data_IF_910947148424
#
_entry.id   IF_910947148424
#
_cell.length_a   1.000
_cell.length_b   1.000
_cell.length_c   1.000
_cell.angle_alpha   90.00
_cell.angle_beta   90.00
_cell.angle_gamma   90.00
#
_symmetry.space_group_name_H-M   'P 1'
#
loop_
_entity.id
_entity.type
_entity.pdbx_description
1 polymer ?
#
# COMPACT_ATOMS: atom_id res chain seq x y z
N UNK A 1 1.22 18.19 -7.53
CA UNK A 1 1.91 17.21 -6.65
C UNK A 1 3.27 17.92 -5.82
N UNK A 2 3.20 18.34 -4.53
CA UNK A 2 4.07 18.86 -3.90
C UNK A 2 5.33 17.99 -3.50
N UNK A 3 6.24 18.23 -3.77
CA UNK A 3 7.39 17.46 -3.41
C UNK A 3 7.77 16.98 -2.08
N UNK A 4 7.13 17.97 -1.56
CA UNK A 4 7.32 17.38 0.26
C UNK A 4 6.17 16.68 0.64
N UNK A 5 5.12 15.86 0.24
CA UNK A 5 4.32 14.95 0.43
C UNK A 5 4.68 13.62 -0.07
N UNK A 6 5.27 13.55 -1.22
CA UNK A 6 5.85 12.74 -1.54
C UNK A 6 7.32 11.90 -0.87
N UNK A 7 8.29 13.40 -0.02
CA UNK A 7 9.53 12.93 1.03
C UNK A 7 8.77 12.52 1.96
N UNK A 8 7.83 13.16 2.43
CA UNK A 8 7.22 12.91 3.69
C UNK A 8 6.47 11.10 4.12
N UNK A 9 5.89 10.65 2.70
CA UNK A 9 5.74 9.28 2.79
C UNK A 9 6.62 8.40 2.12
N UNK A 10 7.77 9.02 1.42
CA UNK A 10 9.40 7.94 1.22
C UNK A 10 9.44 7.79 2.60
N UNK A 11 9.77 8.79 3.49
CA UNK A 11 10.38 8.65 5.02
C UNK A 11 9.33 7.82 6.05
N UNK A 12 8.16 7.38 5.85
CA UNK A 12 7.50 7.06 6.46
C UNK A 12 7.31 5.92 5.87
N UNK A 13 7.77 5.17 4.76
CA UNK A 13 7.49 4.37 4.48
C UNK A 13 9.00 3.11 4.39
N UNK A 14 9.95 4.22 4.72
CA UNK A 14 11.33 3.50 5.27
C UNK A 14 11.21 3.32 6.40
N UNK A 15 10.95 3.98 7.33
CA UNK A 15 10.11 3.88 8.89
C UNK A 15 9.06 2.28 9.15
N UNK A 16 8.09 2.44 7.78
CA UNK A 16 7.02 1.03 8.42
C UNK A 16 8.05 -0.65 7.96
N UNK A 17 8.65 -0.10 7.12
CA UNK A 17 9.75 -1.03 6.73
C UNK A 17 10.65 -1.57 7.49
N UNK A 18 11.07 -0.42 8.47
CA UNK A 18 12.43 -0.78 9.37
C UNK A 18 11.64 -1.53 10.68
N UNK A 19 10.35 -1.37 11.11
CA UNK A 19 9.72 -2.00 11.50
C UNK A 19 8.81 -3.55 11.50
N UNK A 20 8.33 -3.63 10.07
CA UNK A 20 8.31 -5.12 9.27
C UNK A 20 9.65 -6.33 9.78
N UNK A 21 10.93 -5.18 9.33
CA UNK A 21 12.01 -6.09 9.67
C UNK A 21 12.20 -7.02 10.99
N UNK A 22 11.98 -5.65 11.74
CA UNK A 22 12.07 -6.04 13.37
C UNK A 22 11.11 -7.30 13.75
N UNK A 23 10.15 -7.62 13.04
CA UNK A 23 9.09 -8.59 13.27
C UNK A 23 8.41 -8.31 14.34
N UNK A 24 7.86 -6.62 14.06
CA UNK A 24 7.04 -6.00 14.80
C UNK A 24 5.58 -6.08 14.34
N UNK A 25 5.17 -6.55 15.11
CA UNK A 25 2.94 -7.12 15.23
C UNK A 25 2.38 -5.95 14.48
N UNK A 26 1.90 -6.31 12.82
CA UNK A 26 1.17 -4.94 12.41
C UNK A 26 -0.17 -5.27 13.36
N UNK A 27 -0.73 -4.42 14.32
CA UNK A 27 -1.88 -4.66 15.26
C UNK A 27 -2.00 -3.16 15.93
N UNK A 28 -3.22 -2.86 16.43
CA UNK A 28 -3.56 -1.56 17.29
C UNK A 28 -3.55 -0.58 15.97
N UNK A 29 -2.09 0.47 16.76
CA UNK A 29 -1.72 1.51 15.78
C UNK A 29 -0.74 1.49 14.72
N UNK A 30 0.00 0.78 15.06
CA UNK A 30 0.74 0.24 13.60
C UNK A 30 -0.01 -0.45 12.13
N UNK A 31 -0.69 -1.17 12.88
CA UNK A 31 -1.66 -1.57 11.62
C UNK A 31 -2.74 0.18 10.93
N UNK A 32 -2.82 0.66 11.86
CA UNK A 32 -3.73 1.98 11.43
C UNK A 32 -2.63 3.22 10.54
N UNK A 33 -1.35 3.33 11.36
CA UNK A 33 -0.24 3.97 10.70
C UNK A 33 0.00 3.41 8.95
N UNK A 34 -0.05 1.99 9.20
CA UNK A 34 0.67 1.29 7.68
C UNK A 34 -1.07 1.09 6.66
N UNK A 35 -1.83 1.48 7.05
CA UNK A 35 -3.14 1.69 6.21
C UNK A 35 -3.16 3.19 5.88
N UNK A 36 -3.04 4.03 6.76
CA UNK A 36 -2.92 5.41 6.50
C UNK A 36 -2.13 5.76 5.86
N UNK A 37 -0.57 5.59 5.52
CA UNK A 37 0.52 5.54 4.78
C UNK A 37 0.13 5.07 3.55
N UNK A 38 -0.56 3.69 3.55
CA UNK A 38 -0.87 3.19 1.91
C UNK A 38 -1.98 4.20 1.40
N UNK A 39 -2.89 4.26 1.89
CA UNK A 39 -4.00 5.25 1.43
C UNK A 39 -2.85 6.65 1.25
N UNK A 40 -2.65 7.29 1.69
CA UNK A 40 -1.20 8.33 1.40
C UNK A 40 -0.58 8.16 0.19
N UNK A 41 0.06 7.17 -0.75
CA UNK A 41 0.80 6.58 -1.82
C UNK A 41 0.01 6.26 -2.55
N UNK A 42 -1.58 6.23 -2.63
CA UNK A 42 -2.37 6.08 -3.73
C UNK A 42 -2.50 7.87 -3.95
N UNK A 43 -3.28 8.49 -2.88
CA UNK A 43 -3.30 9.78 -3.03
C UNK A 43 -2.61 10.27 -4.28
N UNK A 44 -1.53 10.40 -3.54
CA UNK A 44 0.26 11.21 -4.51
C UNK A 44 0.25 10.61 -5.65
N UNK A 45 -0.38 8.62 -5.98
CA UNK A 45 0.28 8.18 -7.02
C UNK A 45 -1.41 8.89 -7.99
N UNK A 46 -2.73 9.09 -7.93
CA UNK A 46 -3.34 9.74 -8.04
C UNK A 46 -3.20 11.10 -8.58
N UNK A 47 -2.29 11.70 -8.04
CA UNK A 47 -1.79 13.59 -7.93
C UNK A 47 -2.66 14.30 -6.75
N UNK A 48 -3.58 14.11 -5.95
CA UNK A 48 -3.97 14.20 -4.88
C UNK A 48 -2.95 14.89 -3.83
N UNK A 49 -3.16 15.35 -2.79
CA UNK A 49 -2.65 15.46 -1.27
C UNK A 49 -2.82 13.99 -0.68
N UNK A 50 -1.70 13.80 -0.20
CA UNK A 50 -2.11 12.88 1.17
C UNK A 50 -2.71 12.88 2.14
N UNK A 51 -3.37 14.24 2.57
CA UNK A 51 -4.28 14.31 3.68
C UNK A 51 -5.19 14.22 3.51
N UNK A 52 -5.90 13.87 1.94
CA UNK A 52 -7.44 14.10 2.07
C UNK A 52 -8.27 12.90 1.09
N UNK A 53 -7.24 11.91 1.17
CA UNK A 53 -7.90 10.47 0.79
C UNK A 53 -8.43 9.50 1.46
N UNK A 54 -9.87 9.74 1.41
CA UNK A 54 -10.79 8.76 1.35
C UNK A 54 -10.56 7.69 -0.03
N UNK A 55 -9.44 7.03 -0.44
CA UNK A 55 -9.02 6.15 -1.35
C UNK A 55 -10.20 5.09 -1.16
N UNK A 56 -11.00 4.99 -2.47
CA UNK A 56 -11.76 3.90 -3.06
C UNK A 56 -11.22 2.49 -3.16
N UNK A 57 -11.45 1.62 -2.71
CA UNK A 57 -10.68 0.03 -2.87
C UNK A 57 -10.53 0.09 -4.18
N UNK A 58 -11.10 0.62 -5.67
CA UNK A 58 -10.86 0.34 -6.49
C UNK A 58 -9.71 1.45 -6.79
N UNK A 59 -9.02 2.50 -6.37
CA UNK A 59 -7.85 3.04 -6.31
C UNK A 59 -6.97 2.32 -5.79
N UNK A 60 -6.97 1.79 -5.11
CA UNK A 60 -5.68 0.97 -4.32
C UNK A 60 -5.55 -0.29 -5.12
N UNK A 61 -6.59 -1.13 -5.85
CA UNK A 61 -6.21 -2.26 -6.64
C UNK A 61 -5.29 -1.53 -7.67
N UNK A 62 -6.22 -0.51 -8.16
CA UNK A 62 -5.32 0.07 -9.37
C UNK A 62 -3.87 0.22 -9.33
N UNK A 63 -3.46 0.73 -7.76
CA UNK A 63 -1.99 1.18 -7.61
C UNK A 63 -1.15 -0.34 -7.18
N UNK A 64 -1.93 -1.32 -6.53
CA UNK A 64 -1.79 -2.52 -6.44
C UNK A 64 -1.05 -3.53 -8.20
N UNK A 65 -1.79 -3.16 -8.83
CA UNK A 65 -1.80 -3.33 -10.43
C UNK A 65 -1.24 -2.97 -11.00
N UNK A 66 -0.69 -1.79 -10.85
CA UNK A 66 0.85 -0.90 -11.24
C UNK A 66 1.51 -1.30 -11.06
N UNK A 67 2.04 -1.71 -9.56
CA UNK A 67 3.02 -2.01 -8.94
C UNK A 67 3.33 -3.47 -9.21
N UNK A 68 2.57 -4.65 -8.95
CA UNK A 68 2.65 -5.25 -9.68
C UNK A 68 3.24 -5.79 -10.77
N UNK A 69 2.89 -5.04 -12.04
CA UNK A 69 3.25 -4.76 -13.42
C UNK A 69 4.49 -4.27 -13.54
N UNK A 70 5.11 -3.24 -12.66
CA UNK A 70 6.70 -3.01 -12.89
C UNK A 70 7.39 -4.22 -12.13
N UNK A 71 6.95 -4.61 -11.41
CA UNK A 71 7.89 -5.61 -10.77
C UNK A 71 7.78 -7.09 -12.08
N UNK A 72 6.89 -6.70 -13.09
CA UNK A 72 6.67 -7.86 -14.04
C UNK A 72 5.88 -8.96 -13.92
N UNK A 73 5.66 -8.69 -12.90
CA UNK A 73 4.20 -9.94 -12.90
C UNK A 73 3.46 -9.84 -13.80
N UNK A 74 2.58 -11.18 -14.39
CA UNK A 74 1.56 -11.06 -15.43
C UNK A 74 -0.14 -10.83 -14.62
N UNK A 75 -0.75 -10.69 -15.37
CA UNK A 75 -2.21 -10.74 -14.65
C UNK A 75 -2.38 -12.33 -14.24
N UNK A 76 -2.14 -13.11 -14.70
CA UNK A 76 -2.34 -14.25 -14.31
C UNK A 76 -1.70 -14.87 -12.95
N UNK A 77 -0.95 -14.65 -12.60
CA UNK A 77 0.17 -14.88 -11.61
C UNK A 77 -0.19 -13.56 -10.21
N UNK A 78 -0.98 -12.17 -10.87
CA UNK A 78 -1.96 -11.29 -9.78
C UNK A 78 -3.01 -11.85 -8.97
N UNK A 79 -3.52 -12.70 -10.01
CA UNK A 79 -4.42 -13.20 -10.22
C UNK A 79 -5.10 -14.27 -8.95
N UNK A 80 -3.49 -15.36 -9.76
CA UNK A 80 -3.28 -16.43 -8.05
C UNK A 80 -2.86 -16.31 -6.81
N UNK A 81 -1.95 -15.17 -6.77
CA UNK A 81 -1.84 -14.21 -5.59
C UNK A 81 -2.90 -13.82 -5.09
N UNK A 82 -3.83 -13.35 -5.93
CA UNK A 82 -4.68 -12.65 -4.94
C UNK A 82 -6.23 -13.79 -4.61
N UNK A 83 -6.20 -14.67 -5.36
CA UNK A 83 -7.26 -16.12 -4.29
C UNK A 83 -6.13 -17.00 -3.63
N UNK A 84 -5.31 -16.89 -3.73
CA UNK A 84 -4.41 -17.90 -2.41
C UNK A 84 -4.47 -16.76 -1.20
N UNK A 85 -4.75 -15.39 -1.39
CA UNK A 85 -4.40 -14.75 -0.18
C UNK A 85 -6.27 -14.92 0.52
N UNK A 86 -7.13 -14.63 -0.43
CA UNK A 86 -8.61 -14.88 0.06
C UNK A 86 -9.27 -15.63 0.44
N UNK A 87 -8.54 -17.07 0.12
CA UNK A 87 -8.46 -18.44 0.78
C UNK A 87 -7.71 -18.92 1.86
N UNK A 88 -6.40 -18.55 2.15
CA UNK A 88 -6.13 -18.08 3.41
C UNK A 88 -6.38 -17.63 4.51
N UNK A 89 -7.90 -16.36 4.35
CA UNK A 89 -8.35 -15.70 5.12
C UNK A 89 -9.64 -16.13 5.32
N UNK A 90 -10.19 -16.81 5.04
CA UNK A 90 -11.31 -17.71 4.89
C UNK A 90 -10.94 -19.31 5.84
N UNK A 91 -10.17 -19.58 6.14
CA UNK A 91 -9.32 -20.51 7.03
C UNK A 91 -9.55 -19.83 8.56
#
# INVERSE_FOLDING_TARGET
MRAADTVNLAVAAAATIRRLRRGEAVVGAFRAELVALLMGMVAVAAGRPAAQSEADAGEVIDLMVSLCRSAGMSGLDMAARFNEAVERRAR
#
